data_IF_626953068723
#
_entry.id   IF_626953068723
#
_cell.length_a   1.000
_cell.length_b   1.000
_cell.length_c   1.000
_cell.angle_alpha   90.00
_cell.angle_beta   90.00
_cell.angle_gamma   90.00
#
_symmetry.space_group_name_H-M   'P 1'
#
loop_
_entity.id
_entity.type
_entity.pdbx_description
1 polymer ?
#
# COMPACT_ATOMS: atom_id res chain seq x y z
N UNK A 1 -5.05 -3.36 -0.79
CA UNK A 1 -5.21 -3.73 0.22
C UNK A 1 -4.36 -4.93 0.19
N UNK A 2 -4.44 -6.46 -0.29
CA UNK A 2 -4.39 -7.73 0.18
C UNK A 2 -2.74 -7.65 -0.66
N UNK A 3 -2.76 -7.08 -1.94
CA UNK A 3 -1.67 -7.22 -2.59
C UNK A 3 -1.35 -8.67 -3.47
N UNK A 4 -2.41 -9.12 -3.95
CA UNK A 4 -3.09 -10.42 -4.74
C UNK A 4 -3.70 -10.17 -6.45
N UNK A 5 -3.61 -11.13 -6.98
CA UNK A 5 -4.42 -10.46 -8.15
C UNK A 5 -5.81 -11.01 -7.66
N UNK A 6 -7.12 -11.14 -8.24
CA UNK A 6 -8.10 -10.92 -8.59
C UNK A 6 -8.30 -12.48 -7.98
N UNK A 7 -7.79 -13.37 -8.46
CA UNK A 7 -7.89 -14.79 -9.10
C UNK A 7 -7.57 -15.41 -7.58
N UNK A 8 -6.57 -15.00 -7.10
CA UNK A 8 -6.10 -15.13 -6.27
C UNK A 8 -6.36 -14.56 -4.37
N UNK A 9 -7.64 -13.80 -4.42
CA UNK A 9 -8.40 -13.09 -3.70
C UNK A 9 -8.87 -14.27 -2.66
N UNK A 10 -9.46 -14.76 -1.28
CA UNK A 10 -10.07 -15.59 -0.72
C UNK A 10 -11.38 -14.98 -0.89
N UNK A 11 -12.51 -15.62 -0.53
CA UNK A 11 -13.70 -15.36 -0.33
C UNK A 11 -14.22 -13.91 0.86
N UNK A 12 -13.01 -13.71 2.42
CA UNK A 12 -13.08 -13.40 2.95
C UNK A 12 -12.91 -12.10 2.55
N UNK A 13 -11.63 -12.24 1.67
CA UNK A 13 -11.47 -10.76 1.27
C UNK A 13 -11.69 -10.26 -0.03
N UNK A 14 -12.93 -10.91 -0.86
CA UNK A 14 -13.54 -10.68 -1.93
C UNK A 14 -14.91 -9.39 -1.00
N UNK A 15 -15.15 -10.15 -0.39
CA UNK A 15 -16.43 -9.88 0.82
C UNK A 15 -16.16 -7.96 1.56
N UNK A 16 -14.99 -8.62 1.79
CA UNK A 16 -13.92 -6.91 2.21
C UNK A 16 -14.03 -5.91 1.19
N UNK A 17 -13.44 -6.47 0.39
CA UNK A 17 -13.90 -5.23 -0.98
C UNK A 17 -14.68 -4.65 -1.20
N UNK A 18 -15.86 -5.88 -1.68
CA UNK A 18 -17.26 -5.63 -1.85
C UNK A 18 -18.23 -4.23 -0.85
N UNK A 19 -17.63 -4.58 0.26
CA UNK A 19 -18.02 -3.42 1.10
C UNK A 19 -17.93 -2.40 1.28
N UNK A 20 -16.44 -1.50 0.35
CA UNK A 20 -15.94 -0.39 0.18
C UNK A 20 -16.69 0.66 -0.33
N UNK A 21 -17.46 0.17 -1.55
CA UNK A 21 -18.35 1.13 -2.06
C UNK A 21 -19.12 1.88 -1.55
N UNK A 22 -19.84 1.67 -0.51
CA UNK A 22 -20.89 2.54 0.10
C UNK A 22 -20.05 3.19 1.19
N UNK A 23 -19.35 3.10 1.91
CA UNK A 23 -18.00 4.16 2.36
C UNK A 23 -16.77 4.09 2.50
N UNK A 24 -16.26 4.13 1.14
CA UNK A 24 -14.69 3.43 1.24
C UNK A 24 -13.71 4.47 2.69
N UNK A 25 -13.51 5.22 3.27
CA UNK A 25 -13.01 5.66 4.25
C UNK A 25 -13.64 5.06 5.61
N UNK A 26 -14.88 4.97 5.58
CA UNK A 26 -15.53 4.47 7.04
C UNK A 26 -15.37 2.73 7.14
N UNK A 27 -14.76 2.32 5.93
CA UNK A 27 -15.04 0.95 5.99
C UNK A 27 -13.37 0.42 5.46
N UNK A 28 -12.42 1.26 5.48
CA UNK A 28 -11.15 1.21 4.96
C UNK A 28 -10.60 0.38 6.30
N UNK A 29 -10.23 -1.13 5.79
CA UNK A 29 -9.61 -2.09 6.64
C UNK A 29 -8.33 -1.40 7.56
N UNK A 30 -7.69 -0.84 6.64
CA UNK A 30 -6.26 -0.16 7.08
C UNK A 30 -6.73 0.98 8.02
N UNK A 31 -7.57 1.68 8.11
CA UNK A 31 -7.68 3.06 9.06
C UNK A 31 -8.80 2.36 10.03
N UNK A 32 -9.91 1.66 9.74
CA UNK A 32 -10.76 1.41 10.63
C UNK A 32 -11.21 -0.06 10.21
N UNK A 33 -10.23 -0.84 10.98
CA UNK A 33 -10.42 -2.74 10.85
C UNK A 33 -11.95 -3.24 11.20
N UNK A 34 -12.26 -2.20 12.85
CA UNK A 34 -13.11 -3.27 13.24
C UNK A 34 -14.40 -2.72 12.42
N UNK A 35 -14.94 -1.93 11.67
CA UNK A 35 -16.10 -1.33 11.18
C UNK A 35 -16.04 -2.16 9.45
N UNK A 36 -14.57 -2.12 9.01
CA UNK A 36 -14.35 -2.82 8.15
C UNK A 36 -14.99 -4.57 8.24
N UNK A 37 -14.37 -5.00 9.67
CA UNK A 37 -14.93 -6.43 9.73
C UNK A 37 -16.63 -6.09 10.04
N UNK A 38 -17.44 -5.88 10.53
CA UNK A 38 -18.43 -6.13 10.49
C UNK A 38 -19.33 -5.55 9.22
N UNK A 39 -18.84 -4.80 8.32
CA UNK A 39 -19.29 -4.47 7.14
C UNK A 39 -18.95 -6.13 6.53
N UNK A 40 -17.98 -6.82 6.20
CA UNK A 40 -17.14 -7.71 6.09
C UNK A 40 -18.61 -8.96 6.06
N UNK A 41 -18.76 -9.00 7.45
CA UNK A 41 -19.63 -9.67 7.61
C UNK A 41 -20.75 -9.75 7.47
N UNK A 42 -21.45 -8.23 7.32
CA UNK A 42 -22.92 -8.38 6.94
C UNK A 42 -22.74 -8.87 5.13
N UNK A 43 -21.73 -8.32 4.34
CA UNK A 43 -21.72 -9.02 2.92
C UNK A 43 -21.90 -10.30 2.87
N UNK A 44 -20.88 -11.33 3.98
CA UNK A 44 -20.72 -12.93 3.72
C UNK A 44 -22.27 -13.06 3.94
N UNK A 45 -23.19 -12.61 5.06
CA UNK A 45 -24.65 -12.95 4.82
C UNK A 45 -25.34 -12.92 4.07
N UNK A 46 -25.32 -11.50 3.73
CA UNK A 46 -25.94 -11.55 2.28
C UNK A 46 -25.70 -12.77 1.26
N UNK A 47 -24.37 -13.09 1.23
CA UNK A 47 -24.15 -13.68 0.24
C UNK A 47 -24.70 -15.34 0.59
N UNK A 48 -24.66 -15.65 1.76
CA UNK A 48 -25.26 -16.80 2.11
C UNK A 48 -27.10 -17.04 1.83
N UNK A 49 -27.77 -15.56 2.54
CA UNK A 49 -29.16 -15.20 1.95
C UNK A 49 -29.22 -15.55 0.87
N UNK A 50 -28.30 -15.70 0.06
CA UNK A 50 -28.56 -14.94 -2.02
C UNK A 50 -28.21 -16.16 -2.41
N UNK A 51 -27.91 -17.24 -1.86
CA UNK A 51 -27.36 -18.90 -2.15
C UNK A 51 -25.81 -18.61 -2.54
N UNK A 52 -25.26 -17.49 -2.70
CA UNK A 52 -23.81 -17.86 -3.21
C UNK A 52 -22.88 -18.53 -2.67
N UNK A 53 -23.04 -18.37 -1.35
CA UNK A 53 -21.87 -19.42 -0.67
C UNK A 53 -22.31 -20.57 0.31
N UNK A 54 -22.11 -21.28 0.66
CA UNK A 54 -22.34 -22.76 1.64
C UNK A 54 -22.44 -21.96 3.03
N UNK A 55 -23.44 -22.33 4.09
CA UNK A 55 -22.64 -21.89 5.64
C UNK A 55 -21.41 -22.38 5.70
N UNK A 56 -20.71 -23.67 5.67
CA UNK A 56 -19.58 -24.16 5.63
C UNK A 56 -18.41 -22.79 5.39
N UNK A 57 -18.64 -22.48 4.06
CA UNK A 57 -17.90 -21.35 3.65
C UNK A 57 -18.27 -20.09 4.28
N UNK A 58 -19.29 -19.63 4.67
CA UNK A 58 -19.67 -18.18 5.58
C UNK A 58 -18.65 -18.51 6.90
N UNK A 59 -18.67 -19.47 7.74
CA UNK A 59 -17.96 -19.73 9.07
C UNK A 59 -16.81 -19.72 8.86
N UNK A 60 -16.16 -20.33 7.36
CA UNK A 60 -14.86 -19.99 7.14
C UNK A 60 -14.37 -18.53 7.17
N UNK A 61 -15.23 -17.92 6.47
CA UNK A 61 -14.61 -16.59 5.43
C UNK A 61 -15.00 -15.76 6.92
N UNK A 62 -16.27 -15.90 7.57
CA UNK A 62 -16.28 -15.03 8.34
C UNK A 62 -15.15 -15.00 9.83
N UNK A 63 -14.60 -16.36 9.72
CA UNK A 63 -13.27 -16.44 11.14
C UNK A 63 -12.14 -16.09 10.59
N UNK A 64 -11.80 -16.09 9.23
CA UNK A 64 -10.80 -15.77 8.86
C UNK A 64 -9.91 -14.49 9.14
N UNK A 65 -8.62 -14.47 9.64
CA UNK A 65 -7.97 -13.12 9.71
C UNK A 65 -7.48 -12.23 8.10
N UNK A 66 -8.13 -10.88 8.12
CA UNK A 66 -7.29 -10.32 7.05
C UNK A 66 -6.24 -9.42 7.36
N UNK A 67 -5.19 -10.33 6.89
CA UNK A 67 -3.87 -9.21 6.27
C UNK A 67 -4.30 -8.41 5.67
N UNK A 68 -4.25 -6.76 6.12
CA UNK A 68 -3.77 -6.05 4.90
C UNK A 68 -2.67 -5.59 4.92
N UNK A 69 -2.29 -5.02 3.70
CA UNK A 69 -0.54 -4.72 3.22
C UNK A 69 -1.42 -3.79 3.84
N UNK A 70 -0.19 -2.77 4.95
CA UNK A 70 0.02 -1.51 5.17
C UNK A 70 0.46 -0.94 3.68
N UNK A 71 0.26 0.81 3.92
CA UNK A 71 0.64 1.94 2.63
C UNK A 71 2.25 1.54 2.14
N UNK A 72 2.98 0.74 2.52
CA UNK A 72 4.20 0.35 2.64
C UNK A 72 4.10 -0.15 1.27
N UNK A 73 5.21 0.04 0.29
CA UNK A 73 4.80 -0.19 -1.13
C UNK A 73 6.68 0.07 -0.50
N UNK A 74 6.80 -1.36 -0.22
CA UNK A 74 8.23 -1.82 0.42
C UNK A 74 8.81 -1.24 -1.15
N UNK A 75 9.52 -0.82 -1.39
CA UNK A 75 10.27 -0.27 -2.80
C UNK A 75 11.52 -0.79 -2.43
N UNK A 76 11.91 -1.59 -3.04
CA UNK A 76 13.86 -2.15 -2.51
C UNK A 76 14.52 -1.36 -2.78
N UNK A 77 14.31 -0.26 -3.23
CA UNK A 77 16.15 0.86 -3.50
C UNK A 77 15.16 2.15 -2.72
N UNK A 78 16.54 3.00 -2.46
CA UNK A 78 15.70 4.25 -1.91
C UNK A 78 16.08 5.45 -2.64
N UNK A 79 15.45 5.38 -3.41
CA UNK A 79 15.45 6.60 -4.95
C UNK A 79 14.39 7.64 -4.69
N UNK A 80 14.23 7.95 -3.40
CA UNK A 80 12.93 8.62 -3.20
C UNK A 80 13.09 10.39 -4.00
N UNK A 81 14.20 11.06 -3.56
CA UNK A 81 14.78 11.89 -4.73
C UNK A 81 14.73 11.58 -6.23
N UNK A 82 14.89 10.58 -6.80
CA UNK A 82 15.02 10.38 -7.98
C UNK A 82 13.45 10.16 -8.63
N UNK A 83 12.14 9.79 -7.82
CA UNK A 83 11.50 9.59 -7.90
C UNK A 83 10.70 10.50 -7.81
N UNK A 84 10.73 11.59 -7.32
CA UNK A 84 10.17 13.00 -7.18
C UNK A 84 10.54 13.76 -8.23
N UNK A 85 11.94 13.30 -8.84
CA UNK A 85 12.48 14.80 -10.47
C UNK A 85 11.89 13.68 -11.32
N UNK A 86 11.30 12.68 -11.43
CA UNK A 86 10.59 12.31 -12.63
C UNK A 86 8.87 12.59 -12.20
N UNK A 87 8.29 12.66 -11.07
CA UNK A 87 6.90 12.82 -10.64
C UNK A 87 6.91 14.31 -11.16
N UNK A 88 7.53 15.33 -10.51
CA UNK A 88 7.95 16.42 -10.98
C UNK A 88 7.96 16.79 -12.92
N UNK A 89 8.96 16.04 -13.13
CA UNK A 89 9.02 16.09 -14.57
C UNK A 89 7.46 15.16 -15.62
N UNK A 90 7.20 14.67 -15.37
CA UNK A 90 5.80 14.07 -15.61
C UNK A 90 4.52 15.11 -15.32
N UNK A 91 4.61 16.29 -14.23
CA UNK A 91 3.62 16.85 -14.32
C UNK A 91 4.14 17.87 -14.93
N UNK A 92 5.21 18.25 -14.76
CA UNK A 92 5.49 19.55 -16.25
C UNK A 92 5.19 19.43 -17.57
N UNK A 93 5.49 17.80 -17.87
CA UNK A 93 4.75 17.42 -19.16
C UNK A 93 3.35 17.48 -19.31
N UNK A 94 2.44 16.82 -18.76
CA UNK A 94 1.22 15.73 -18.48
C UNK A 94 0.03 16.61 -17.44
N UNK A 95 0.56 17.25 -16.87
CA UNK A 95 -0.23 17.76 -15.57
C UNK A 95 -0.97 16.82 -15.35
N UNK A 96 -2.32 16.63 -14.53
CA UNK A 96 -3.07 15.89 -14.07
C UNK A 96 -3.33 14.43 -14.97
N UNK A 97 -3.13 14.50 -16.27
CA UNK A 97 -3.11 13.20 -17.01
C UNK A 97 -1.99 12.20 -16.48
N UNK A 98 -0.91 12.77 -15.91
CA UNK A 98 0.18 12.16 -15.35
C UNK A 98 0.06 11.11 -14.16
N UNK A 99 -1.23 11.69 -13.54
CA UNK A 99 -1.44 10.57 -12.40
C UNK A 99 -3.03 9.61 -12.75
N UNK A 100 -3.82 9.90 -13.79
CA UNK A 100 -4.84 9.18 -14.62
C UNK A 100 -4.23 8.01 -15.90
N UNK A 101 -3.08 8.26 -16.46
CA UNK A 101 -3.05 7.60 -17.71
C UNK A 101 -1.86 6.45 -17.63
N UNK A 102 -1.65 5.99 -15.91
CA UNK A 102 -1.16 4.54 -15.37
C UNK A 102 -0.19 4.57 -16.62
N UNK A 103 1.20 5.76 -16.70
CA UNK A 103 1.92 5.61 -17.40
C UNK A 103 3.35 5.09 -16.83
N UNK A 104 4.06 3.97 -17.34
CA UNK A 104 5.25 3.43 -16.45
C UNK A 104 6.19 4.26 -17.19
N UNK A 105 7.19 4.75 -16.17
CA UNK A 105 8.57 5.27 -16.61
C UNK A 105 9.51 4.80 -16.29
N UNK A 106 10.67 4.37 -17.12
CA UNK A 106 11.78 3.78 -16.80
C UNK A 106 12.71 4.78 -16.73
N UNK A 107 13.79 4.75 -15.63
CA UNK A 107 15.04 5.68 -15.67
C UNK A 107 16.13 5.41 -15.82
N UNK A 108 16.55 6.53 -16.11
CA UNK A 108 18.57 5.89 -16.29
C UNK A 108 19.10 5.79 -14.98
N UNK A 109 18.36 5.56 -14.31
CA UNK A 109 19.19 4.89 -12.51
C UNK A 109 19.81 3.51 -12.98
N UNK A 110 20.41 3.41 -12.63
CA UNK A 110 20.91 1.63 -11.41
C UNK A 110 20.57 1.73 -10.63
N UNK A 111 19.87 0.57 -10.10
CA UNK A 111 19.50 0.20 -8.10
C UNK A 111 20.38 0.28 -7.34
N UNK A 112 22.13 -0.39 -8.16
CA UNK A 112 23.34 -0.72 -7.15
C UNK A 112 23.90 0.41 -7.30
N UNK A 113 23.89 1.78 -7.95
CA UNK A 113 24.67 2.46 -7.76
C UNK A 113 23.96 3.75 -6.71
N UNK A 114 22.71 4.14 -7.24
CA UNK A 114 21.65 4.44 -5.96
C UNK A 114 21.98 4.32 -5.15
N UNK A 115 21.66 2.59 -4.15
CA UNK A 115 21.63 2.28 -2.80
C UNK A 115 23.23 2.80 -2.57
N UNK A 116 24.04 2.95 -3.25
CA UNK A 116 25.56 2.96 -2.93
C UNK A 116 26.01 4.04 -2.57
N UNK A 117 25.09 5.09 -3.06
CA UNK A 117 25.13 6.74 -3.25
C UNK A 117 24.40 7.19 -1.76
N UNK A 118 23.11 6.77 -1.89
CA UNK A 118 22.41 6.93 -0.62
C UNK A 118 23.16 6.39 0.68
N UNK A 119 23.82 5.70 1.06
CA UNK A 119 24.49 5.24 1.95
C UNK A 119 25.66 5.76 1.86
N UNK A 120 26.52 6.18 0.92
CA UNK A 120 27.42 7.05 0.98
C UNK A 120 27.36 8.62 1.38
N UNK A 121 26.19 9.03 1.26
CA UNK A 121 25.75 9.71 1.61
C UNK A 121 25.51 10.13 3.58
N UNK A 122 24.65 9.39 3.39
CA UNK A 122 23.91 9.15 5.44
C UNK A 122 25.65 8.85 5.59
N UNK A 123 26.56 8.04 5.89
CA UNK A 123 27.59 7.90 6.14
C UNK A 123 28.24 9.01 5.91
N UNK A 124 28.42 9.57 5.14
CA UNK A 124 29.13 11.50 5.11
C UNK A 124 29.03 12.00 6.08
N UNK A 125 27.33 12.46 5.77
CA UNK A 125 26.83 13.45 7.41
C UNK A 125 27.06 12.88 8.30
N UNK A 126 26.75 11.90 8.63
CA UNK A 126 27.03 10.74 10.11
C UNK A 126 28.57 11.12 10.46
N UNK A 127 29.65 10.91 9.42
CA UNK A 127 30.69 10.97 10.36
C UNK A 127 31.04 12.56 10.26
N UNK A 128 30.25 13.59 9.53
CA UNK A 128 30.69 14.58 9.89
C UNK A 128 29.94 15.52 11.39
N UNK A 129 28.43 14.82 11.45
CA UNK A 129 28.07 15.52 12.73
C UNK A 129 28.95 14.62 14.10
N UNK A 130 29.16 13.51 14.39
CA UNK A 130 30.20 12.90 15.04
C UNK A 130 30.97 13.60 15.39
N UNK A 131 31.91 14.04 14.10
CA UNK A 131 32.95 14.86 14.36
C UNK A 131 33.04 16.47 15.01
N UNK A 132 31.83 16.86 15.17
CA UNK A 132 31.34 18.27 15.55
C UNK A 132 30.73 18.39 16.90
N UNK A 133 30.71 17.14 17.68
CA UNK A 133 29.74 17.09 18.89
C UNK A 133 28.51 16.98 18.85
N UNK A 134 27.74 15.86 19.99
CA UNK A 134 26.67 16.58 19.82
C UNK A 134 25.79 17.44 20.70
N UNK A 135 24.60 17.43 19.68
CA UNK A 135 23.33 19.19 19.71
C UNK A 135 22.78 18.95 20.99
N UNK A 136 22.69 17.98 21.47
CA UNK A 136 21.53 17.53 22.71
C UNK A 136 20.30 17.25 22.27
N UNK A 137 19.06 16.47 22.86
CA UNK A 137 18.23 15.64 22.51
C UNK A 137 16.82 16.83 22.33
N UNK A 138 16.12 17.09 20.64
CA UNK A 138 14.90 17.53 20.57
C UNK A 138 13.82 16.38 20.83
#
# INVERSE_FOLDING_TARGET
YFGKDLKDLSLAECAMLAGLPKAPSAYNPVVNPKRAKVRQEYILQRMLELGYITQDQYDTASRQPLIVKGAGKEFSVHAEYVAEMVRQMMYAQYREEAYTRGLNVVTTIDSADQDAAYRALRKGLMDYERRHGYRGPE
#
